data_IF_774780512460
#
_entry.id   IF_774780512460
#
_cell.length_a   1.000
_cell.length_b   1.000
_cell.length_c   1.000
_cell.angle_alpha   90.00
_cell.angle_beta   90.00
_cell.angle_gamma   90.00
#
_symmetry.space_group_name_H-M   'P 1'
#
loop_
_entity.id
_entity.type
_entity.pdbx_description
1 polymer ?
#
# COMPACT_ATOMS: atom_id res chain seq x y z
N UNK A 1 23.06 25.23 14.91
CA UNK A 1 21.66 24.46 15.27
C UNK A 1 21.18 23.82 14.08
N UNK A 2 20.80 22.62 14.70
CA UNK A 2 20.06 21.58 14.26
C UNK A 2 18.49 21.73 13.13
N UNK A 3 18.62 21.18 12.08
CA UNK A 3 17.21 21.95 11.23
C UNK A 3 16.53 20.24 11.27
N UNK A 4 15.73 20.09 10.94
CA UNK A 4 15.05 18.68 10.36
C UNK A 4 15.55 18.60 9.07
N UNK A 5 16.28 19.56 7.72
CA UNK A 5 16.79 19.07 6.58
C UNK A 5 18.32 18.65 6.66
N UNK A 6 18.47 19.56 7.98
CA UNK A 6 19.96 18.81 8.21
C UNK A 6 19.98 17.31 8.77
N UNK A 7 18.96 16.97 9.78
CA UNK A 7 18.76 15.66 10.27
C UNK A 7 18.27 14.57 9.66
N UNK A 8 17.95 15.16 7.75
CA UNK A 8 17.99 14.07 6.67
C UNK A 8 19.29 13.41 6.69
N UNK A 9 20.27 14.06 6.90
CA UNK A 9 21.79 13.69 6.48
C UNK A 9 22.55 12.76 7.75
N UNK A 10 22.10 12.57 8.66
CA UNK A 10 22.91 12.45 9.90
C UNK A 10 23.61 10.81 9.53
N UNK A 11 23.25 10.29 8.52
CA UNK A 11 23.82 9.08 8.19
C UNK A 11 24.03 8.92 6.95
N UNK A 12 24.78 9.52 6.04
CA UNK A 12 24.59 9.59 4.71
C UNK A 12 25.24 8.52 3.97
N UNK A 13 26.48 7.56 4.84
CA UNK A 13 26.47 6.04 4.44
C UNK A 13 25.27 5.14 3.85
N UNK A 14 24.24 5.14 4.83
CA UNK A 14 22.83 4.58 4.51
C UNK A 14 22.80 4.34 3.39
N UNK A 15 22.67 3.23 2.71
CA UNK A 15 22.16 3.16 1.39
C UNK A 15 20.54 2.88 1.76
N UNK A 16 20.00 3.59 0.83
CA UNK A 16 18.67 4.00 0.86
C UNK A 16 18.02 2.60 -0.19
N UNK A 17 16.90 2.20 -0.61
CA UNK A 17 16.21 2.03 -1.21
C UNK A 17 15.62 2.58 -2.82
N UNK A 18 16.76 3.44 -2.99
CA UNK A 18 16.39 4.47 -4.20
C UNK A 18 15.87 3.85 -5.45
N UNK A 19 16.17 2.77 -5.38
CA UNK A 19 15.10 2.13 -6.87
C UNK A 19 13.28 1.97 -6.21
N UNK A 20 13.25 2.39 -5.02
CA UNK A 20 11.56 2.10 -5.27
C UNK A 20 10.85 3.69 -5.41
N UNK A 21 11.93 4.91 -5.09
CA UNK A 21 11.06 6.15 -5.55
C UNK A 21 10.70 5.95 -7.44
N UNK A 22 12.10 5.43 -7.81
CA UNK A 22 12.97 5.45 -8.89
C UNK A 22 11.58 4.66 -9.88
N UNK A 23 11.54 2.98 -9.57
CA UNK A 23 9.83 2.94 -10.26
C UNK A 23 9.09 3.44 -10.02
N UNK A 24 8.59 3.69 -8.76
CA UNK A 24 7.01 3.98 -8.87
C UNK A 24 7.13 5.43 -9.55
N UNK A 25 8.21 6.70 -9.60
CA UNK A 25 7.84 7.39 -10.74
C UNK A 25 7.90 7.46 -11.97
N UNK A 26 8.39 6.47 -12.68
CA UNK A 26 8.39 5.58 -13.61
C UNK A 26 6.86 4.64 -14.03
N UNK A 27 6.00 4.22 -13.26
CA UNK A 27 5.12 3.58 -12.96
C UNK A 27 3.76 4.67 -13.24
N UNK A 28 3.97 5.51 -12.39
CA UNK A 28 3.16 6.54 -13.15
C UNK A 28 2.86 7.26 -14.26
N UNK A 29 3.60 7.17 -14.93
CA UNK A 29 3.85 7.41 -16.38
C UNK A 29 3.14 6.66 -17.52
N UNK A 30 2.80 5.15 -17.06
CA UNK A 30 2.23 4.16 -17.62
C UNK A 30 0.58 5.06 -18.07
N UNK A 31 0.22 4.14 -19.07
CA UNK A 31 -1.57 3.96 -19.27
C UNK A 31 -2.21 3.28 -18.29
N UNK A 32 -3.25 3.36 -17.46
CA UNK A 32 -4.40 2.96 -16.48
C UNK A 32 -4.24 1.49 -16.84
N UNK A 33 -4.43 1.44 -18.04
CA UNK A 33 -4.57 -0.11 -18.47
C UNK A 33 -2.77 -0.76 -18.40
N UNK A 34 -2.16 -0.23 -18.72
CA UNK A 34 -0.74 -0.18 -18.20
C UNK A 34 -0.66 -1.05 -16.56
N UNK A 35 -1.15 0.14 -16.24
CA UNK A 35 -0.72 0.16 -14.43
C UNK A 35 -1.41 -1.07 -13.66
N UNK A 36 -2.62 -1.36 -14.39
CA UNK A 36 -3.52 -2.33 -14.16
C UNK A 36 -2.74 -3.95 -14.15
N UNK A 37 -2.88 -3.42 -15.64
CA UNK A 37 -1.87 -5.15 -15.81
C UNK A 37 -0.63 -5.43 -15.56
N UNK A 38 0.32 -4.53 -14.92
CA UNK A 38 1.54 -4.44 -14.21
C UNK A 38 0.95 -4.78 -12.96
N UNK A 39 0.30 -4.39 -12.42
CA UNK A 39 0.10 -4.68 -11.10
C UNK A 39 -0.58 -6.23 -11.30
N UNK A 40 -1.80 -6.47 -11.72
CA UNK A 40 -1.57 -7.83 -11.83
C UNK A 40 -0.90 -8.70 -12.07
N UNK A 41 -0.06 -8.94 -13.34
CA UNK A 41 1.05 -9.69 -13.55
C UNK A 41 2.05 -10.17 -12.38
N UNK A 42 2.66 -8.53 -11.73
CA UNK A 42 3.53 -8.27 -10.66
C UNK A 42 2.81 -9.18 -9.14
N UNK A 43 1.20 -9.10 -9.14
CA UNK A 43 0.17 -10.13 -7.96
C UNK A 43 0.66 -11.42 -8.18
N UNK A 44 0.60 -11.88 -9.69
CA UNK A 44 0.29 -13.25 -9.66
C UNK A 44 1.89 -13.41 -9.93
N UNK A 45 2.89 -13.44 -9.63
CA UNK A 45 4.55 -13.64 -9.93
C UNK A 45 4.38 -13.74 -8.51
N UNK A 46 4.55 -12.36 -7.64
CA UNK A 46 5.00 -12.43 -6.65
C UNK A 46 3.87 -13.52 -5.62
N UNK A 47 2.71 -13.84 -6.08
CA UNK A 47 2.48 -14.65 -5.08
C UNK A 47 2.14 -16.41 -5.07
N UNK A 48 3.44 -16.56 -6.17
CA UNK A 48 4.12 -17.81 -5.87
C UNK A 48 5.24 -17.87 -5.04
N UNK A 49 5.86 -16.42 -4.34
CA UNK A 49 6.72 -16.18 -3.51
C UNK A 49 6.79 -15.96 -2.44
N UNK A 50 5.98 -15.24 -2.52
CA UNK A 50 5.23 -14.21 -0.91
C UNK A 50 3.97 -14.85 -0.90
N UNK A 51 4.01 -15.04 0.57
CA UNK A 51 2.57 -15.19 1.00
C UNK A 51 1.66 -14.18 1.40
N UNK A 52 0.84 -13.60 0.97
CA UNK A 52 0.48 -12.30 1.26
C UNK A 52 -0.04 -12.72 2.33
N UNK A 53 -0.27 -11.89 3.61
CA UNK A 53 -1.28 -12.16 4.65
C UNK A 53 -2.73 -11.59 4.20
N UNK A 54 -3.80 -12.32 4.52
CA UNK A 54 -5.03 -11.94 3.96
C UNK A 54 -5.58 -10.63 5.05
N UNK A 55 -6.14 -9.71 4.26
CA UNK A 55 -6.51 -8.41 4.86
C UNK A 55 -7.14 -8.48 6.09
N UNK A 56 -6.82 -8.28 7.38
CA UNK A 56 -7.73 -8.10 8.34
C UNK A 56 -9.31 -8.36 8.22
N UNK A 57 -10.25 -8.81 8.73
CA UNK A 57 -11.80 -8.41 8.88
C UNK A 57 -12.23 -7.25 8.80
N UNK A 58 -11.61 -6.23 10.14
CA UNK A 58 -11.93 -4.68 10.07
C UNK A 58 -11.50 -3.77 8.89
N UNK A 59 -10.46 -4.30 8.50
CA UNK A 59 -10.49 -3.68 7.04
C UNK A 59 -11.16 -3.89 5.64
N UNK A 60 -11.47 -5.07 5.41
CA UNK A 60 -12.52 -5.68 4.76
C UNK A 60 -13.55 -5.68 4.52
N UNK A 61 -14.07 -5.54 6.04
CA UNK A 61 -15.60 -4.96 6.39
C UNK A 61 -15.27 -3.34 5.85
N UNK A 62 -14.64 -2.07 5.85
CA UNK A 62 -14.95 -1.15 5.07
C UNK A 62 -15.04 -0.88 3.79
N UNK A 63 -14.16 -2.26 2.33
CA UNK A 63 -13.80 -2.36 1.54
C UNK A 63 -15.18 -3.26 0.83
N UNK A 64 -15.87 -4.01 1.69
CA UNK A 64 -16.90 -5.24 1.10
C UNK A 64 -18.07 -4.00 0.46
N UNK A 65 -18.42 -3.08 1.05
CA UNK A 65 -19.89 -2.69 0.10
C UNK A 65 -19.42 -2.37 -0.96
N UNK A 66 -18.22 -1.59 -1.16
CA UNK A 66 -17.41 -1.46 -2.65
C UNK A 66 -17.48 -2.74 -3.68
N UNK A 67 -16.83 -3.77 -3.55
CA UNK A 67 -16.66 -4.70 -3.48
C UNK A 67 -17.55 -5.57 -3.91
N UNK A 68 -18.74 -5.11 -2.98
CA UNK A 68 -20.00 -5.84 -3.55
C UNK A 68 -20.90 -5.41 -4.79
N UNK A 69 -20.64 -3.92 -5.04
CA UNK A 69 -21.22 -2.77 -5.70
C UNK A 69 -20.13 -3.10 -7.32
N UNK A 70 -19.29 -3.92 -7.12
CA UNK A 70 -18.52 -4.43 -8.42
C UNK A 70 -19.15 -5.26 -8.83
N UNK A 71 -18.87 -6.27 -7.86
CA UNK A 71 -19.38 -7.96 -8.52
C UNK A 71 -20.89 -7.53 -8.59
N UNK A 72 -21.43 -7.16 -8.59
CA UNK A 72 -23.47 -6.76 -9.39
C UNK A 72 -22.79 -6.04 -10.42
N UNK A 73 -21.85 -5.74 -11.11
CA UNK A 73 -21.80 -4.73 -12.53
C UNK A 73 -21.53 -5.24 -13.09
N UNK A 74 -22.05 -5.44 -14.66
CA UNK A 74 -21.31 -6.13 -16.06
C UNK A 74 -19.66 -5.87 -15.78
N UNK A 75 -19.18 -6.66 -16.55
CA UNK A 75 -17.65 -7.22 -16.61
C UNK A 75 -17.29 -5.99 -17.71
N UNK A 76 -17.48 -4.98 -18.80
CA UNK A 76 -17.46 -3.61 -19.08
C UNK A 76 -17.32 -2.47 -18.56
N UNK A 77 -18.37 -2.73 -17.46
CA UNK A 77 -18.48 -1.52 -16.04
C UNK A 77 -17.41 -1.84 -14.89
N UNK A 78 -16.90 -3.06 -14.29
CA UNK A 78 -16.07 -3.55 -13.87
C UNK A 78 -14.29 -3.05 -14.07
N UNK A 79 -14.40 -3.37 -15.68
CA UNK A 79 -13.37 -2.96 -16.59
C UNK A 79 -13.01 -1.38 -16.01
N UNK A 80 -14.20 -0.67 -16.58
CA UNK A 80 -14.29 0.61 -16.37
C UNK A 80 -13.86 0.80 -14.65
N UNK A 81 -14.51 0.52 -14.31
CA UNK A 81 -13.96 1.48 -12.50
C UNK A 81 -12.59 0.67 -12.26
N UNK A 82 -12.30 -0.16 -12.40
CA UNK A 82 -10.29 -0.41 -12.54
C UNK A 82 -9.48 1.05 -13.10
N UNK A 83 -10.34 1.03 -14.71
CA UNK A 83 -9.38 1.95 -14.80
C UNK A 83 -9.53 3.93 -14.83
N UNK A 84 -10.85 3.52 -13.99
CA UNK A 84 -11.30 5.00 -13.77
C UNK A 84 -10.56 5.00 -12.28
N UNK A 85 -10.43 4.04 -11.57
CA UNK A 85 -9.72 4.10 -10.18
C UNK A 85 -8.00 4.63 -10.83
N UNK A 86 -7.41 4.01 -11.91
CA UNK A 86 -6.23 3.64 -12.53
C UNK A 86 -6.04 5.49 -13.05
N UNK A 87 -6.61 5.89 -13.73
CA UNK A 87 -6.76 6.91 -14.52
C UNK A 87 -7.14 8.20 -13.12
N UNK A 88 -7.45 8.20 -12.16
CA UNK A 88 -7.98 9.32 -11.16
C UNK A 88 -9.34 10.13 -11.89
N UNK A 89 -9.85 9.24 -12.69
CA UNK A 89 -11.16 9.81 -13.16
C UNK A 89 -12.38 10.10 -11.59
N UNK A 90 -12.93 11.43 -11.32
CA UNK A 90 -13.51 11.86 -10.24
C UNK A 90 -15.16 11.28 -10.64
N UNK A 91 -15.48 9.93 -10.04
CA UNK A 91 -16.14 8.68 -10.29
C UNK A 91 -17.22 8.41 -8.73
N UNK A 92 -18.08 7.84 -8.34
CA UNK A 92 -18.66 7.75 -6.87
C UNK A 92 -17.19 6.81 -5.91
N UNK A 93 -16.92 5.54 -6.62
CA UNK A 93 -16.10 4.52 -6.49
C UNK A 93 -14.73 5.40 -6.31
N UNK A 94 -13.87 6.38 -7.42
CA UNK A 94 -12.91 6.89 -7.28
C UNK A 94 -13.20 7.80 -6.27
N UNK A 95 -13.54 8.57 -5.48
CA UNK A 95 -13.75 9.11 -4.39
C UNK A 95 -13.97 8.82 -3.36
N UNK A 96 -14.35 7.42 -3.29
CA UNK A 96 -14.65 6.81 -2.30
C UNK A 96 -13.46 6.11 -1.88
N UNK A 97 -12.76 5.61 -2.60
CA UNK A 97 -11.07 4.72 -2.56
C UNK A 97 -10.36 6.29 -2.00
N UNK A 98 -10.79 7.15 -2.33
CA UNK A 98 -9.36 7.95 -2.05
C UNK A 98 -9.95 8.52 -0.40
N UNK A 99 -10.56 8.46 -0.02
CA UNK A 99 -10.61 8.38 1.56
C UNK A 99 -9.75 7.39 2.24
N UNK A 100 -9.80 6.07 1.55
CA UNK A 100 -9.33 5.17 2.45
C UNK A 100 -8.17 5.16 2.74
N UNK A 101 -7.62 4.77 3.95
CA UNK A 101 -6.18 4.44 4.23
C UNK A 101 -5.57 3.38 3.54
N UNK A 102 -4.26 3.51 3.39
CA UNK A 102 -3.53 2.45 2.72
C UNK A 102 -3.84 0.89 2.90
N UNK A 103 -4.44 0.85 3.84
CA UNK A 103 -4.06 -0.69 4.23
C UNK A 103 -5.76 -1.23 3.98
N UNK A 104 -6.72 -0.21 3.91
CA UNK A 104 -8.20 -0.61 3.28
C UNK A 104 -7.75 -0.83 1.49
N UNK A 105 -7.24 0.59 0.81
CA UNK A 105 -6.80 0.16 -0.57
C UNK A 105 -6.31 -1.37 -0.82
N UNK A 106 -4.71 -1.59 0.31
CA UNK A 106 -4.24 -2.88 -0.14
C UNK A 106 -4.96 -3.94 0.05
N UNK A 107 -6.29 -4.20 0.86
CA UNK A 107 -7.22 -5.33 0.90
C UNK A 107 -8.77 -5.09 -0.03
N UNK A 108 -8.57 -4.14 -0.38
CA UNK A 108 -9.48 -3.76 -1.57
C UNK A 108 -9.17 -4.64 -2.61
N UNK A 109 -7.43 -4.40 -3.19
CA UNK A 109 -7.13 -4.88 -4.48
C UNK A 109 -6.60 -6.44 -4.04
N UNK A 110 -6.40 -6.79 -2.82
CA UNK A 110 -5.85 -7.85 -3.16
C UNK A 110 -7.04 -8.67 -3.02
N UNK A 111 -8.72 -8.56 -2.72
CA UNK A 111 -9.60 -9.03 -2.87
C UNK A 111 -10.48 -9.29 -4.18
N UNK A 112 -9.91 -7.94 -4.70
CA UNK A 112 -10.34 -7.44 -5.97
C UNK A 112 -9.32 -8.78 -7.33
N UNK A 113 -8.45 -9.19 -6.71
CA UNK A 113 -7.54 -9.87 -7.41
C UNK A 113 -7.76 -11.77 -7.24
N UNK A 114 -8.20 -11.60 -5.97
CA UNK A 114 -9.28 -12.80 -6.02
C UNK A 114 -10.36 -13.24 -6.60
N UNK A 115 -11.42 -11.76 -6.56
CA UNK A 115 -12.51 -12.08 -7.65
C UNK A 115 -11.96 -12.14 -9.10
N UNK A 116 -11.34 -11.57 -9.23
CA UNK A 116 -10.67 -11.80 -10.83
C UNK A 116 -10.39 -13.50 -11.19
N UNK A 117 -9.42 -13.97 -10.09
CA UNK A 117 -8.94 -15.17 -10.16
C UNK A 117 -10.06 -16.21 -9.93
N UNK A 118 -11.24 -15.65 -9.60
CA UNK A 118 -12.63 -16.83 -9.47
C UNK A 118 -13.36 -16.71 -10.43
N UNK A 119 -13.51 -15.61 -11.21
CA UNK A 119 -14.11 -15.29 -12.79
C UNK A 119 -15.23 -14.57 -11.77
N UNK A 120 -15.37 -13.65 -10.59
CA UNK A 120 -16.54 -13.11 -10.16
C UNK A 120 -16.06 -11.33 -11.19
N UNK A 121 -14.95 -11.12 -11.03
CA UNK A 121 -14.61 -9.60 -11.51
C UNK A 121 -13.58 -9.97 -13.02
N UNK A 122 -14.40 -9.03 -13.81
CA UNK A 122 -13.38 -9.48 -15.13
C UNK A 122 -12.14 -9.42 -14.73
N UNK A 123 -11.35 -10.42 -15.83
CA UNK A 123 -9.53 -10.64 -15.49
C UNK A 123 -9.06 -9.38 -16.75
N UNK A 124 -7.91 -9.08 -16.16
CA UNK A 124 -7.27 -8.88 -17.62
C UNK A 124 -7.03 -9.71 -18.53
N UNK A 125 -7.23 -9.30 -19.83
CA UNK A 125 -7.75 -10.23 -21.02
C UNK A 125 -6.52 -10.48 -21.10
N UNK A 126 -7.01 -12.29 -21.71
CA UNK A 126 -5.82 -12.87 -22.07
C UNK A 126 -4.51 -12.86 -23.20
N UNK A 127 -3.46 -12.60 -23.15
CA UNK A 127 -2.25 -12.13 -24.03
C UNK A 127 -2.04 -10.81 -24.08
N UNK A 128 -2.83 -9.92 -23.49
CA UNK A 128 -2.57 -8.38 -23.00
C UNK A 128 -1.11 -8.42 -22.73
N UNK A 129 -0.62 -7.39 -23.99
CA UNK A 129 0.57 -7.29 -24.12
C UNK A 129 1.03 -5.96 -23.53
N UNK A 130 1.51 -5.89 -22.41
CA UNK A 130 2.36 -4.63 -21.60
C UNK A 130 3.09 -3.83 -22.77
N UNK A 131 3.51 -2.58 -23.02
CA UNK A 131 4.28 -1.56 -23.42
C UNK A 131 5.66 -1.81 -23.05
N UNK A 132 6.38 -1.58 -24.17
CA UNK A 132 7.97 -1.67 -23.80
C UNK A 132 8.20 -0.62 -22.63
N UNK A 133 7.58 0.01 -22.13
CA UNK A 133 7.56 1.08 -20.41
C UNK A 133 7.44 0.23 -19.34
N UNK A 134 5.87 -0.48 -19.78
CA UNK A 134 5.87 -0.64 -18.60
C UNK A 134 6.48 -2.39 -18.27
N UNK A 135 6.70 -3.57 -19.48
CA UNK A 135 7.46 -4.30 -19.68
C UNK A 135 8.93 -4.35 -18.74
N UNK A 136 9.22 -3.04 -19.01
CA UNK A 136 10.49 -2.84 -18.29
C UNK A 136 10.36 -2.13 -16.39
N UNK A 137 9.00 -1.53 -16.45
CA UNK A 137 8.72 -1.07 -15.19
C UNK A 137 8.66 -2.82 -14.14
N UNK A 138 8.09 -3.38 -14.84
CA UNK A 138 7.67 -4.79 -14.10
C UNK A 138 8.94 -5.55 -14.14
N UNK A 139 9.76 -6.02 -15.13
CA UNK A 139 10.97 -6.25 -15.25
C UNK A 139 11.95 -5.75 -13.83
N UNK A 140 11.90 -4.57 -13.84
CA UNK A 140 12.58 -3.32 -12.42
C UNK A 140 11.95 -4.28 -11.11
N UNK A 141 10.21 -4.34 -10.97
CA UNK A 141 10.06 -4.68 -9.49
C UNK A 141 10.35 -6.00 -9.66
N UNK A 142 10.46 -7.00 -10.43
CA UNK A 142 11.10 -8.81 -10.38
C UNK A 142 12.29 -8.47 -9.59
N UNK A 143 13.19 -7.69 -10.07
CA UNK A 143 14.89 -7.37 -9.47
C UNK A 143 15.07 -7.43 -8.47
N UNK A 144 14.21 -6.24 -7.39
CA UNK A 144 14.03 -5.35 -6.17
C UNK A 144 14.18 -6.52 -4.77
N UNK A 145 14.58 -6.47 -4.11
CA UNK A 145 14.44 -7.30 -3.09
C UNK A 145 12.96 -7.40 -2.48
N UNK A 146 12.54 -8.74 -2.00
CA UNK A 146 11.02 -8.84 -1.34
C UNK A 146 10.54 -7.72 -0.56
N UNK A 147 10.81 -7.00 -0.30
CA UNK A 147 10.74 -5.92 0.70
C UNK A 147 10.22 -4.44 -0.04
N UNK A 148 10.99 -4.45 -0.79
CA UNK A 148 10.51 -3.10 -1.86
C UNK A 148 9.87 -3.26 -3.01
N UNK A 149 9.80 -4.64 -3.40
CA UNK A 149 8.66 -5.56 -4.11
C UNK A 149 7.14 -4.95 -3.24
N UNK A 150 7.47 -5.39 -2.15
CA UNK A 150 6.10 -4.79 -1.21
C UNK A 150 5.79 -3.41 -1.06
N UNK A 151 6.70 -2.39 -1.29
CA UNK A 151 6.72 -0.91 -1.18
C UNK A 151 6.07 -0.31 -2.21
N UNK A 152 6.54 -1.33 -3.22
CA UNK A 152 6.56 -0.90 -4.60
C UNK A 152 4.68 -1.07 -5.01
N UNK A 153 4.13 -1.81 -4.68
CA UNK A 153 2.86 -2.43 -5.10
C UNK A 153 2.39 -1.35 -3.79
N UNK A 154 2.28 -1.07 -2.99
CA UNK A 154 1.68 -0.22 -1.78
C UNK A 154 1.83 1.21 -2.64
N UNK A 155 2.69 1.37 -2.93
CA UNK A 155 2.71 2.81 -3.66
C UNK A 155 1.86 2.65 -5.11
N UNK A 156 2.04 1.77 -5.64
CA UNK A 156 1.45 1.77 -7.22
C UNK A 156 -0.53 1.82 -6.52
N UNK A 157 -0.93 1.06 -5.68
CA UNK A 157 -2.34 1.53 -5.50
C UNK A 157 -2.30 2.78 -4.73
N UNK A 158 -1.59 3.39 -3.30
CA UNK A 158 -2.07 4.48 -2.92
C UNK A 158 -2.40 5.52 -3.41
N UNK A 159 -1.75 5.83 -4.79
CA UNK A 159 -2.14 6.80 -5.55
C UNK A 159 -3.16 6.77 -6.44
N UNK A 160 -4.03 5.92 -6.66
CA UNK A 160 -5.35 5.79 -7.52
C UNK A 160 -6.37 6.25 -6.66
N UNK A 161 -7.61 5.94 -7.47
CA UNK A 161 -8.54 6.94 -6.99
C UNK A 161 -8.70 8.42 -7.21
N UNK A 162 -9.48 9.57 -7.25
CA UNK A 162 -10.14 10.30 -7.10
C UNK A 162 -9.48 11.49 -6.20
N UNK A 163 -8.95 12.48 -5.92
CA UNK A 163 -8.37 13.12 -5.21
C UNK A 163 -8.51 14.57 -4.88
N UNK A 164 -9.68 15.94 -4.61
CA UNK A 164 -9.74 17.04 -4.73
C UNK A 164 -9.08 17.42 -3.78
N UNK A 165 -9.20 16.92 -2.79
CA UNK A 165 -9.08 17.56 -1.05
C UNK A 165 -9.35 16.58 -0.38
N UNK A 166 -8.22 15.38 0.14
CA UNK A 166 -8.51 14.52 0.83
C UNK A 166 -7.65 15.32 2.01
N UNK A 167 -7.99 15.09 3.41
CA UNK A 167 -6.84 15.87 4.33
C UNK A 167 -7.06 14.60 5.20
N UNK A 168 -5.97 14.16 6.31
CA UNK A 168 -6.17 13.13 7.11
C UNK A 168 -7.04 12.82 7.89
N UNK A 169 -7.68 13.68 8.18
CA UNK A 169 -8.84 13.79 9.48
C UNK A 169 -10.18 13.13 9.08
N UNK A 170 -10.39 13.02 7.47
CA UNK A 170 -11.41 12.41 6.58
C UNK A 170 -10.73 10.85 6.18
N UNK A 171 -9.87 10.40 6.27
CA UNK A 171 -9.56 9.26 6.12
C UNK A 171 -10.38 8.43 7.11
N UNK A 172 -10.81 7.07 6.32
CA UNK A 172 -11.75 5.97 6.61
C UNK A 172 -11.03 4.92 6.97
N UNK A 173 -10.31 4.49 8.24
CA UNK A 173 -8.86 3.56 8.77
C UNK A 173 -9.59 2.55 9.28
N UNK A 174 -9.04 1.78 9.40
CA UNK A 174 -9.16 0.81 10.58
C UNK A 174 -9.66 0.53 11.66
N UNK A 175 -9.89 0.47 12.72
CA UNK A 175 -10.15 0.98 13.90
C UNK A 175 -8.60 0.98 14.74
N UNK A 176 -8.56 1.73 15.64
CA UNK A 176 -6.84 1.99 16.76
C UNK A 176 -7.34 0.54 17.21
N UNK A 177 -6.17 -0.34 17.06
CA UNK A 177 -6.10 -1.27 17.99
C UNK A 177 -5.68 -1.08 19.59
N UNK A 178 -6.42 -1.41 20.82
CA UNK A 178 -5.80 -0.55 21.98
C UNK A 178 -4.17 -1.35 22.08
N UNK A 179 -3.23 -0.62 23.01
CA UNK A 179 -2.16 -0.96 23.15
C UNK A 179 -2.21 -2.17 23.68
N UNK A 180 -1.45 -3.12 23.91
CA UNK A 180 -1.06 -4.41 24.07
C UNK A 180 -0.34 -4.25 25.61
N UNK A 181 -0.91 -4.99 26.93
CA UNK A 181 -0.77 -5.28 28.55
C UNK A 181 0.73 -4.96 28.56
N UNK A 182 1.01 -3.90 29.45
CA UNK A 182 2.23 -4.06 30.04
C UNK A 182 3.02 -5.26 30.11
N UNK A 183 2.61 -6.28 31.06
CA UNK A 183 3.09 -7.63 31.45
C UNK A 183 2.92 -8.40 29.97
N UNK A 184 2.58 -8.37 28.62
CA UNK A 184 3.06 -9.09 27.66
C UNK A 184 3.76 -8.37 26.50
N UNK A 185 3.95 -6.84 27.03
CA UNK A 185 5.30 -6.80 26.02
C UNK A 185 6.16 -7.23 26.08
N UNK A 186 6.81 -7.68 25.16
CA UNK A 186 7.92 -7.67 24.36
C UNK A 186 9.31 -6.87 25.03
N UNK A 187 10.58 -6.96 25.66
CA UNK A 187 11.28 -6.23 25.93
C UNK A 187 12.44 -6.40 24.69
N UNK A 188 12.57 -4.86 23.96
CA UNK A 188 13.37 -4.86 23.08
C UNK A 188 14.91 -4.71 23.48
N UNK A 189 15.99 -5.69 22.62
CA UNK A 189 17.08 -5.65 22.97
C UNK A 189 17.61 -5.35 21.78
N UNK A 190 18.75 -4.52 20.96
CA UNK A 190 19.06 -3.80 19.87
C UNK A 190 20.73 -4.31 20.09
N UNK A 191 21.75 -4.96 20.22
CA UNK A 191 23.59 -4.85 20.42
C UNK A 191 23.82 -3.19 20.09
N UNK A 192 24.75 -2.76 20.98
CA UNK A 192 25.03 -1.68 20.74
C UNK A 192 24.07 -0.30 21.32
N UNK A 193 23.16 -0.53 20.88
CA UNK A 193 22.14 0.50 21.88
C UNK A 193 21.68 0.62 23.08
N UNK A 194 22.30 0.98 24.04
CA UNK A 194 21.39 1.42 25.00
C UNK A 194 20.40 2.62 25.64
N UNK A 195 20.62 3.73 24.56
CA UNK A 195 19.78 4.76 24.74
C UNK A 195 17.89 4.35 24.81
N UNK A 196 17.32 4.73 25.87
CA UNK A 196 16.33 4.41 26.45
C UNK A 196 15.21 4.70 25.33
N UNK A 197 15.00 6.07 25.18
CA UNK A 197 14.34 6.68 24.00
C UNK A 197 14.26 5.69 22.84
N UNK A 198 15.05 4.96 22.36
CA UNK A 198 15.04 4.23 21.20
C UNK A 198 14.50 2.50 21.48
N UNK A 199 14.87 2.58 22.47
CA UNK A 199 14.41 1.05 23.21
C UNK A 199 13.24 1.13 23.60
N UNK A 200 12.57 2.29 24.09
CA UNK A 200 11.01 2.52 24.24
C UNK A 200 10.19 2.97 23.06
N UNK A 201 10.64 3.44 21.71
CA UNK A 201 10.42 3.76 20.90
C UNK A 201 10.49 2.49 19.80
N UNK A 202 10.81 1.51 20.11
CA UNK A 202 10.78 0.09 18.95
C UNK A 202 9.16 -0.90 20.45
N UNK A 203 9.61 -0.56 21.43
CA UNK A 203 8.34 -1.68 22.72
C UNK A 203 6.89 -0.72 22.25
N UNK A 204 6.95 0.85 22.74
CA UNK A 204 5.87 1.25 22.22
C UNK A 204 5.20 0.90 20.89
N UNK A 205 6.05 0.89 19.53
CA UNK A 205 5.23 1.19 18.21
C UNK A 205 5.04 -0.79 18.50
N UNK A 206 5.63 -1.29 18.80
CA UNK A 206 5.11 -2.79 18.54
C UNK A 206 4.29 -2.94 19.30
N UNK A 207 3.90 -2.51 20.72
CA UNK A 207 2.65 -2.84 21.55
C UNK A 207 1.51 -2.10 20.93
N UNK A 208 1.46 -1.25 20.03
CA UNK A 208 0.63 -0.07 19.55
C UNK A 208 0.23 0.68 20.38
N UNK A 209 1.36 1.44 21.12
CA UNK A 209 0.46 2.32 22.69
C UNK A 209 1.21 3.32 22.08
N UNK A 210 0.66 4.14 20.98
CA UNK A 210 0.58 5.68 20.23
C UNK A 210 0.91 6.67 21.40
N UNK A 211 0.13 6.46 22.24
CA UNK A 211 -0.49 7.16 23.29
C UNK A 211 1.13 7.99 24.24
N UNK A 212 1.87 7.35 24.48
CA UNK A 212 3.16 6.96 24.83
C UNK A 212 4.23 7.20 24.10
N UNK A 213 3.91 7.09 22.72
CA UNK A 213 5.17 6.84 21.42
C UNK A 213 5.33 8.24 21.20
N UNK A 214 3.78 9.05 21.53
CA UNK A 214 4.71 10.45 20.76
C UNK A 214 4.98 11.10 21.74
N UNK A 215 4.96 10.68 23.03
CA UNK A 215 5.18 11.91 24.22
C UNK A 215 7.25 11.69 23.98
N UNK A 216 7.94 10.66 23.56
CA UNK A 216 9.23 10.60 23.31
C UNK A 216 9.79 11.84 22.11
N UNK A 217 8.54 12.29 21.16
CA UNK A 217 9.29 13.51 20.61
C UNK A 217 8.98 14.85 21.03
N UNK A 218 9.59 15.65 20.42
CA UNK A 218 9.98 17.29 20.72
C UNK A 218 8.87 17.91 19.93
N UNK A 219 7.82 18.89 20.63
CA UNK A 219 7.33 19.73 20.26
C UNK A 219 7.60 20.58 18.67
#
# INVERSE_FOLDING_TARGET
>A
MYTIDKARQIFPDTQTADAVPAITARFKLLSAEDQLALIWFAYLEMGQTITVAAPGAARMALAKPTLDEIVAMSFDEQTKVMCDLASKINAPISTRYAFWSINVKLGFWYELGELMRGGKVAPIPPGYKLSANASSVLDAVKKVEQGQQISLLRNFVSDMGFDPDVVDDKLVAEPIVAPTPESEREKIFIPGVLNQTILSYMELLNSNDFDQLIELFLD
#
